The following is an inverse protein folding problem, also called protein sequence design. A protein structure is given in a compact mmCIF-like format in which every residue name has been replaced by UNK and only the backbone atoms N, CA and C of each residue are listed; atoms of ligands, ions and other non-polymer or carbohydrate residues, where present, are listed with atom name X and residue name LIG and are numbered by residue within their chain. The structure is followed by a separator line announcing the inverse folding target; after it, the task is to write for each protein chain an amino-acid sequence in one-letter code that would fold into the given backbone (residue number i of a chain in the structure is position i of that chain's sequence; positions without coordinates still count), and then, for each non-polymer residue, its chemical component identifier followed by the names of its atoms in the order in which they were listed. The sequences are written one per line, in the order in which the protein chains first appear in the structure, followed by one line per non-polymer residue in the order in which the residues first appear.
data_IF_975721755680
#
_entry.id   IF_975721755680
#
_cell.length_a   1.000
_cell.length_b   1.000
_cell.length_c   1.000
_cell.angle_alpha   90.00
_cell.angle_beta   90.00
_cell.angle_gamma   90.00
#
_symmetry.space_group_name_H-M   'P 1'
#
loop_
_entity.id
_entity.type
_entity.pdbx_description
1 polymer ?
#
# COMPACT_ATOMS: atom_id res chain seq x y z
N UNK A 1 13.72 10.49 14.59
CA UNK A 1 12.81 10.46 15.87
C UNK A 1 12.17 8.91 16.36
N UNK A 2 12.57 7.92 17.00
CA UNK A 2 11.68 7.16 17.88
C UNK A 2 10.66 8.23 18.47
N UNK A 3 8.81 8.06 17.64
CA UNK A 3 7.91 8.80 18.58
C UNK A 3 7.13 7.79 19.63
N UNK A 4 6.80 7.97 20.73
CA UNK A 4 6.05 7.27 21.41
C UNK A 4 5.28 8.06 22.37
N UNK A 5 3.86 7.26 22.30
CA UNK A 5 2.69 8.14 23.05
C UNK A 5 2.11 7.22 23.88
N UNK A 6 1.24 7.73 24.36
CA UNK A 6 0.01 7.06 25.50
C UNK A 6 -0.42 5.60 24.84
N UNK A 7 -0.69 4.12 25.12
CA UNK A 7 -1.65 3.93 24.44
C UNK A 7 -2.88 3.61 24.89
N UNK A 8 -3.89 3.77 24.29
CA UNK A 8 -5.38 5.01 24.48
C UNK A 8 -6.14 3.71 24.94
N UNK A 9 -6.08 2.41 24.68
CA UNK A 9 -6.64 0.86 25.20
C UNK A 9 -6.61 1.17 26.85
N UNK A 10 -5.02 0.81 27.65
CA UNK A 10 -4.82 1.14 28.80
C UNK A 10 -4.75 2.47 29.35
N UNK A 11 -5.11 3.32 28.93
CA UNK A 11 -4.98 5.37 29.15
C UNK A 11 -3.07 5.45 29.94
N UNK A 12 -2.13 4.95 29.46
CA UNK A 12 -0.64 5.06 29.71
C UNK A 12 -0.58 5.95 30.23
N UNK A 13 -0.21 6.51 31.67
CA UNK A 13 0.10 8.08 31.69
C UNK A 13 1.02 8.42 31.17
N UNK A 14 0.88 9.48 30.66
CA UNK A 14 1.85 10.55 30.02
C UNK A 14 3.53 10.40 30.41
N UNK A 15 3.74 10.55 32.28
CA UNK A 15 4.55 10.47 32.80
C UNK A 15 5.32 9.03 32.50
N UNK A 16 5.29 7.77 32.15
CA UNK A 16 5.43 6.63 32.33
C UNK A 16 6.16 6.64 30.77
N UNK A 17 5.30 6.83 29.55
CA UNK A 17 6.01 7.29 27.94
C UNK A 17 7.39 7.95 28.17
N UNK A 18 7.03 9.01 29.00
CA UNK A 18 8.83 10.25 29.00
C UNK A 18 9.30 9.64 29.64
N UNK A 19 8.97 8.69 30.83
CA UNK A 19 10.83 8.06 31.39
C UNK A 19 10.96 6.81 30.23
N UNK A 20 10.36 6.26 29.64
CA UNK A 20 10.65 5.46 28.18
C UNK A 20 11.56 5.89 27.39
N UNK A 21 10.85 7.23 27.10
CA UNK A 21 11.63 8.04 26.14
C UNK A 21 12.99 8.67 26.33
N UNK A 22 13.01 9.10 27.93
CA UNK A 22 14.50 8.91 28.13
C UNK A 22 15.44 7.98 28.36
N UNK A 23 15.13 6.85 28.82
CA UNK A 23 15.48 5.67 28.72
C UNK A 23 16.18 5.49 27.80
N UNK A 24 15.47 5.30 26.40
CA UNK A 24 16.40 5.14 24.99
C UNK A 24 17.30 6.62 24.85
N UNK A 25 16.70 7.55 25.02
CA UNK A 25 17.91 8.72 24.61
C UNK A 25 18.65 8.61 25.30
N UNK A 26 18.60 8.29 26.82
CA UNK A 26 19.61 7.80 27.16
C UNK A 26 20.91 6.74 27.08
N UNK A 27 20.41 5.69 26.12
CA UNK A 27 21.30 5.09 25.12
C UNK A 27 21.51 5.37 23.84
N UNK A 28 21.63 6.48 23.40
CA UNK A 28 22.07 6.74 22.23
C UNK A 28 21.47 7.08 21.42
N UNK A 29 19.90 6.29 21.34
CA UNK A 29 19.11 6.56 20.47
C UNK A 29 18.09 7.50 20.18
N UNK A 30 17.41 8.26 19.06
CA UNK A 30 16.60 9.47 19.33
C UNK A 30 15.08 9.01 19.23
N UNK A 31 15.14 9.48 20.68
CA UNK A 31 13.34 9.12 21.07
C UNK A 31 12.62 10.41 21.44
N UNK A 32 11.55 10.41 21.05
CA UNK A 32 10.48 11.64 21.61
C UNK A 32 9.14 11.15 22.00
N UNK A 33 8.76 11.92 23.28
CA UNK A 33 7.83 11.52 24.12
C UNK A 33 6.24 12.51 23.16
N UNK A 34 5.35 11.94 22.76
CA UNK A 34 4.06 12.84 22.36
C UNK A 34 3.29 12.39 23.46
N UNK A 35 2.63 13.43 23.69
CA UNK A 35 0.58 13.22 24.81
C UNK A 35 0.24 12.74 23.86
N UNK A 36 0.51 12.96 22.37
CA UNK A 36 -0.84 12.11 21.78
C UNK A 36 0.13 11.72 20.23
N UNK A 37 0.04 10.46 20.08
CA UNK A 37 1.12 9.69 18.94
C UNK A 37 0.26 9.52 17.51
N UNK A 38 -1.15 9.79 17.56
CA UNK A 38 -1.88 9.56 16.65
C UNK A 38 -2.12 10.25 15.34
N UNK A 39 -1.65 11.37 15.45
CA UNK A 39 -1.17 12.00 14.49
C UNK A 39 0.16 12.14 13.17
N UNK A 40 0.80 11.71 14.05
CA UNK A 40 2.18 10.82 13.55
C UNK A 40 2.34 9.65 13.19
N UNK A 41 1.59 9.07 14.20
CA UNK A 41 0.93 7.47 13.60
C UNK A 41 0.04 6.75 11.97
N UNK A 42 -0.90 8.12 12.28
CA UNK A 42 -1.80 7.96 11.03
C UNK A 42 -1.35 8.85 9.13
N UNK A 43 -0.28 9.56 9.55
CA UNK A 43 1.02 10.22 8.94
C UNK A 43 1.44 8.71 8.09
N UNK A 44 1.94 8.16 8.88
CA UNK A 44 2.89 7.18 8.53
C UNK A 44 1.87 5.70 7.95
N UNK A 45 1.03 5.11 8.92
CA UNK A 45 -0.09 4.37 8.56
C UNK A 45 -0.77 4.39 6.99
N UNK A 46 -1.33 5.79 6.79
CA UNK A 46 -1.78 6.05 5.29
C UNK A 46 -0.71 5.77 3.71
N UNK A 47 0.51 6.75 3.95
CA UNK A 47 1.76 6.39 3.60
C UNK A 47 1.94 5.15 3.24
N UNK A 48 2.02 3.95 4.33
CA UNK A 48 2.45 2.91 4.25
C UNK A 48 1.74 1.87 4.15
N UNK A 49 0.39 1.90 4.03
CA UNK A 49 -0.99 1.43 3.55
C UNK A 49 -1.22 1.41 2.08
N UNK A 50 -1.09 2.83 1.46
CA UNK A 50 -0.58 3.00 -0.24
C UNK A 50 0.71 2.21 -0.57
N UNK A 51 1.48 2.78 -0.15
CA UNK A 51 2.72 2.49 -0.87
C UNK A 51 3.31 0.60 -0.78
N UNK A 52 2.80 0.32 0.31
CA UNK A 52 3.50 -1.21 0.85
C UNK A 52 2.40 -2.08 -0.12
N UNK A 53 1.09 -1.65 -0.05
CA UNK A 53 0.31 -2.78 -0.75
C UNK A 53 0.09 -2.70 -2.46
N UNK A 54 0.45 -1.67 -2.83
CA UNK A 54 0.82 -0.94 -4.77
C UNK A 54 2.36 -2.15 -4.72
N UNK A 55 3.30 -1.31 -4.15
CA UNK A 55 4.57 -2.26 -4.81
C UNK A 55 4.26 -3.67 -4.02
N UNK A 56 3.73 -4.17 -3.27
CA UNK A 56 3.47 -5.84 -3.33
C UNK A 56 2.56 -6.53 -4.39
N UNK A 57 2.06 -5.83 -5.15
CA UNK A 57 1.02 -6.37 -6.31
C UNK A 57 1.78 -6.06 -7.08
N UNK A 58 2.18 -4.72 -7.12
CA UNK A 58 3.47 -4.28 -8.64
C UNK A 58 4.82 -5.31 -8.87
N UNK A 59 5.15 -5.74 -7.81
CA UNK A 59 6.68 -5.96 -7.42
C UNK A 59 7.50 -4.92 -8.15
N UNK A 60 7.43 -3.94 -7.63
CA UNK A 60 7.99 -2.56 -7.76
C UNK A 60 8.62 -2.14 -6.54
N UNK A 61 9.79 -1.89 -6.29
CA UNK A 61 10.52 -1.11 -5.24
C UNK A 61 9.47 0.13 -5.16
N UNK A 62 9.78 1.04 -3.94
CA UNK A 62 9.03 2.46 -3.56
C UNK A 62 9.85 3.05 -4.42
N UNK A 63 9.78 3.66 -6.08
CA UNK A 63 10.47 4.41 -6.83
C UNK A 63 9.53 5.32 -7.34
N UNK A 64 9.87 6.04 -8.72
CA UNK A 64 9.26 7.17 -9.32
C UNK A 64 7.97 7.23 -9.79
N UNK A 65 7.88 6.20 -10.32
CA UNK A 65 6.97 5.84 -10.85
C UNK A 65 5.85 6.10 -9.75
N UNK A 66 5.85 5.63 -8.40
CA UNK A 66 4.45 5.98 -7.58
C UNK A 66 4.37 7.45 -7.16
N UNK A 67 5.14 8.49 -7.57
CA UNK A 67 5.12 9.80 -7.61
C UNK A 67 4.71 10.52 -8.92
N UNK A 68 4.90 9.48 -10.11
CA UNK A 68 4.70 10.45 -11.16
C UNK A 68 3.11 10.58 -11.66
N UNK A 69 2.98 11.72 -12.39
CA UNK A 69 1.19 11.72 -12.56
C UNK A 69 0.73 12.20 -14.12
N UNK A 70 1.76 12.45 -14.91
CA UNK A 70 2.07 12.50 -16.36
C UNK A 70 0.53 11.88 -17.60
N UNK A 71 1.40 10.58 -17.56
CA UNK A 71 0.49 10.16 -18.13
C UNK A 71 -0.63 9.32 -17.38
N UNK A 72 -2.20 9.29 -18.20
CA UNK A 72 -2.93 8.32 -17.77
C UNK A 72 -2.87 7.01 -17.19
N UNK A 73 -2.25 6.60 -17.30
CA UNK A 73 -1.54 5.26 -16.76
C UNK A 73 -0.30 5.30 -15.76
N UNK A 74 0.00 6.22 -15.38
CA UNK A 74 0.81 6.42 -14.78
C UNK A 74 0.40 5.70 -12.90
N UNK A 75 1.18 5.05 -12.25
CA UNK A 75 1.04 4.47 -10.85
C UNK A 75 0.65 5.63 -9.65
N UNK A 76 1.06 7.11 -10.18
CA UNK A 76 0.87 8.04 -8.79
C UNK A 76 -0.04 8.33 -8.55
N UNK A 77 -1.36 8.37 -9.88
CA UNK A 77 -2.48 9.03 -9.97
C UNK A 77 -2.91 7.78 -8.23
N UNK A 78 -3.24 6.26 -8.92
CA UNK A 78 -3.33 5.73 -7.97
C UNK A 78 -3.12 5.16 -6.64
N UNK A 79 -2.03 6.24 -6.32
CA UNK A 79 -1.58 6.16 -4.92
C UNK A 79 -1.93 7.29 -4.19
N UNK A 80 -1.83 8.74 -5.17
CA UNK A 80 -2.65 9.55 -4.62
C UNK A 80 -4.16 9.70 -3.91
N UNK A 81 -4.86 9.26 -5.01
CA UNK A 81 -6.27 8.45 -4.50
C UNK A 81 -6.37 7.85 -3.71
N UNK A 82 -5.60 7.12 -3.18
CA UNK A 82 -5.59 6.03 -1.61
C UNK A 82 -5.08 6.74 -0.51
N UNK A 83 -4.12 7.61 -1.19
CA UNK A 83 -3.61 8.79 0.34
C UNK A 83 -4.56 9.82 0.47
N UNK A 84 -5.61 10.45 -0.61
CA UNK A 84 -6.27 11.40 -0.17
C UNK A 84 -7.52 10.39 0.10
N UNK A 85 -8.08 9.07 0.17
CA UNK A 85 -9.23 8.39 0.80
C UNK A 85 -8.68 7.94 2.04
N UNK A 86 -7.29 7.39 2.84
CA UNK A 86 -6.84 7.75 4.01
C UNK A 86 -6.65 9.00 5.16
N UNK A 87 -6.68 9.77 4.04
CA UNK A 87 -6.62 11.31 5.14
C UNK A 87 -8.32 11.83 5.03
N UNK A 88 -9.15 11.41 4.35
CA UNK A 88 -10.68 11.56 4.46
C UNK A 88 -10.95 10.22 5.78
N UNK A 89 -10.98 9.19 5.70
CA UNK A 89 -10.82 8.45 6.89
C UNK A 89 -9.79 9.00 8.45
N UNK A 90 -9.13 9.41 8.56
CA UNK A 90 -8.37 9.69 9.67
C UNK A 90 -9.04 11.14 9.57
N UNK A 91 -9.40 11.79 8.93
CA UNK A 91 -10.02 13.66 9.58
C UNK A 91 -11.56 12.71 10.17
N UNK A 92 -12.20 11.91 9.92
CA UNK A 92 -13.87 11.19 10.27
C UNK A 92 -13.21 10.77 11.50
N UNK A 93 -11.76 9.83 11.60
CA UNK A 93 -11.77 9.80 12.90
C UNK A 93 -11.45 10.63 13.99
N UNK A 94 -11.85 11.90 13.65
CA UNK A 94 -10.64 12.96 14.35
C UNK A 94 -9.43 13.24 14.46
N UNK A 95 -8.81 12.91 13.83
CA UNK A 95 -7.30 12.84 13.63
C UNK A 95 -7.05 13.49 12.48
N UNK A 96 -5.91 15.14 13.09
CA UNK A 96 -5.36 15.57 12.28
C UNK A 96 -3.87 15.23 12.13
N UNK A 97 -3.19 14.83 10.76
CA UNK A 97 -2.44 14.66 10.31
C UNK A 97 -1.40 15.39 10.74
N UNK A 98 -0.20 15.22 11.42
CA UNK A 98 1.25 15.16 11.57
C UNK A 98 2.02 16.05 10.35
N UNK A 99 1.98 14.87 9.48
CA UNK A 99 2.48 14.83 8.63
C UNK A 99 2.03 14.59 6.99
N UNK A 100 2.10 15.45 5.75
CA UNK A 100 1.44 14.51 4.72
C UNK A 100 1.90 13.45 3.65
N UNK A 101 0.94 12.65 4.17
CA UNK A 101 1.26 11.35 3.48
C UNK A 101 1.86 11.18 1.70
N UNK A 102 1.48 12.31 1.18
CA UNK A 102 1.61 12.39 -0.41
C UNK A 102 3.21 13.09 -0.47
N UNK A 103 3.56 14.07 0.54
CA UNK A 103 4.64 14.62 0.73
C UNK A 103 5.93 13.61 0.52
N UNK A 104 5.86 12.90 2.02
CA UNK A 104 6.22 11.69 2.63
C UNK A 104 6.50 10.34 1.06
N UNK A 105 5.29 10.33 0.55
CA UNK A 105 5.27 9.78 -0.85
C UNK A 105 6.25 10.12 -2.02
N UNK A 106 6.40 11.37 -1.94
CA UNK A 106 7.44 12.12 -3.67
C UNK A 106 8.71 12.22 -2.90
N UNK A 107 9.26 12.04 -1.44
CA UNK A 107 10.12 11.92 -0.81
C UNK A 107 10.60 10.37 -0.92
N UNK A 108 10.45 9.59 -0.49
CA UNK A 108 10.37 8.20 -0.54
C UNK A 108 10.64 7.48 -1.72
N UNK A 109 9.87 8.16 -3.13
CA UNK A 109 9.92 7.45 -4.28
C UNK A 109 11.03 7.56 -4.67
N UNK A 110 12.11 8.38 -4.19
CA UNK A 110 13.46 8.94 -5.00
C UNK A 110 14.41 7.85 -4.12
N UNK A 111 13.98 6.72 -3.51
CA UNK A 111 14.75 5.79 -2.52
C UNK A 111 15.49 4.62 -3.17
N UNK A 112 14.35 4.14 -4.62
CA UNK A 112 14.14 2.49 -4.98
C UNK A 112 14.22 1.39 -4.17
N UNK A 113 13.43 2.21 -2.65
CA UNK A 113 13.53 0.98 -1.48
C UNK A 113 12.30 0.11 -1.23
N UNK A 114 12.24 -1.33 -1.12
CA UNK A 114 11.47 -2.28 -1.37
C UNK A 114 10.93 -2.07 -0.07
N UNK A 115 9.56 -2.05 -0.02
CA UNK A 115 9.04 -2.31 1.56
C UNK A 115 8.55 -3.60 2.08
N UNK A 116 8.61 -3.69 2.96
CA UNK A 116 8.65 -4.99 3.82
C UNK A 116 7.85 -5.92 3.34
N UNK A 117 6.28 -5.53 2.89
CA UNK A 117 5.01 -6.44 2.39
C UNK A 117 5.99 -6.87 0.77
N UNK A 118 6.22 -6.37 -0.27
CA UNK A 118 7.31 -6.92 -1.03
C UNK A 118 8.01 -8.03 -0.55
N UNK A 119 8.89 -7.49 0.44
CA UNK A 119 9.70 -8.71 0.85
C UNK A 119 8.65 -9.96 1.47
N UNK A 120 7.78 -9.79 1.85
CA UNK A 120 6.67 -11.12 2.67
C UNK A 120 6.12 -11.32 0.76
N UNK A 121 5.41 -10.48 -0.02
CA UNK A 121 4.86 -11.44 -1.16
C UNK A 121 5.87 -11.86 -2.04
N UNK A 122 7.38 -11.70 -2.10
CA UNK A 122 8.17 -12.47 -2.87
C UNK A 122 8.74 -13.58 -2.29
N UNK A 123 8.92 -13.50 -1.14
CA UNK A 123 9.08 -14.50 0.05
C UNK A 123 7.18 -15.74 0.33
N UNK A 124 6.40 -15.70 -0.25
CA UNK A 124 5.35 -15.99 0.09
C UNK A 124 5.15 -15.77 2.01
N UNK A 125 5.30 -15.53 2.37
CA UNK A 125 4.84 -14.94 3.77
C UNK A 125 3.78 -13.90 3.97
N UNK A 126 3.05 -14.49 5.54
CA UNK A 126 2.26 -13.60 5.49
C UNK A 126 2.36 -11.72 5.38
N UNK A 127 1.81 -11.42 5.01
CA UNK A 127 1.73 -9.36 5.20
C UNK A 127 1.43 -9.38 6.32
N UNK A 128 1.82 -8.18 6.40
CA UNK A 128 1.03 -7.05 7.31
C UNK A 128 0.15 -6.28 6.79
N UNK A 129 -0.63 -6.26 6.07
CA UNK A 129 -1.64 -5.62 5.36
C UNK A 129 -2.93 -5.62 6.37
N UNK A 130 -3.53 -6.49 7.03
CA UNK A 130 -4.49 -6.51 7.98
C UNK A 130 -4.50 -5.36 9.35
N UNK A 131 -3.01 -4.73 9.09
CA UNK A 131 -2.93 -3.56 9.73
C UNK A 131 -2.42 -2.71 9.35
N UNK A 132 -2.64 -2.46 8.02
CA UNK A 132 -2.10 -1.74 7.24
C UNK A 132 -3.62 -0.97 6.43
N UNK A 133 -3.82 -1.35 4.81
CA UNK A 133 -4.52 -0.85 4.30
C UNK A 133 -5.99 -1.66 4.97
N UNK A 134 -5.94 -3.00 5.53
CA UNK A 134 -7.04 -3.34 6.58
C UNK A 134 -7.57 -2.62 7.47
N UNK A 135 -6.58 -2.02 8.10
CA UNK A 135 -7.05 -1.30 9.64
C UNK A 135 -7.45 0.26 8.94
N UNK A 136 -7.55 1.30 7.88
CA UNK A 136 -8.17 1.94 6.72
C UNK A 136 -9.11 1.93 6.58
N UNK A 137 -9.07 0.58 5.89
CA UNK A 137 -10.97 -0.38 5.38
C UNK A 137 -11.63 -0.18 6.19
N UNK A 138 -11.60 -0.95 8.07
CA UNK A 138 -12.13 -1.40 9.15
C UNK A 138 -12.71 0.62 9.80
N UNK A 139 -11.47 1.24 9.48
CA UNK A 139 -12.15 2.32 10.39
C UNK A 139 -12.83 3.37 9.43
N UNK A 140 -12.81 3.18 7.99
CA UNK A 140 -13.78 4.21 7.27
C UNK A 140 -15.21 3.14 7.56
N UNK A 141 -15.28 1.86 7.91
CA UNK A 141 -16.70 1.54 7.75
C UNK A 141 -17.14 2.08 9.37
N UNK A 142 -16.36 1.59 10.20
CA UNK A 142 -16.85 2.30 11.45
C UNK A 142 -17.02 3.74 11.41
N UNK A 143 -16.47 4.46 10.63
CA UNK A 143 -17.19 6.03 10.43
C UNK A 143 -18.60 6.51 9.48
N UNK A 144 -18.76 4.89 8.69
CA UNK A 144 -19.44 5.20 7.73
C UNK A 144 -19.03 6.27 6.65
N UNK A 145 -17.69 6.14 6.49
CA UNK A 145 -16.97 6.59 5.70
C UNK A 145 -16.45 5.63 4.37
N UNK A 146 -17.05 5.67 3.12
CA UNK A 146 -16.43 5.45 2.04
C UNK A 146 -14.93 5.34 1.53
N UNK A 147 -14.42 4.30 1.75
CA UNK A 147 -12.76 3.46 1.43
C UNK A 147 -12.68 2.55 0.55
N UNK A 148 -13.52 3.08 -0.98
CA UNK A 148 -13.22 1.16 -1.81
C UNK A 148 -12.08 1.51 -2.13
N UNK A 149 -10.98 1.72 -2.57
CA UNK A 149 -9.21 1.93 -3.04
C UNK A 149 -8.49 1.22 -1.80
N UNK A 150 -8.74 1.19 -0.50
CA UNK A 150 -8.49 0.38 0.33
C UNK A 150 -8.63 -0.60 0.66
N UNK A 151 -10.26 -1.17 0.29
CA UNK A 151 -10.87 -1.75 0.31
C UNK A 151 -10.43 -3.07 -0.55
N UNK A 152 -10.52 -2.39 -1.85
CA UNK A 152 -10.14 -2.98 -2.79
C UNK A 152 -8.36 -3.84 -2.77
N UNK A 153 -7.91 -2.91 -2.53
CA UNK A 153 -6.11 -3.13 -2.05
C UNK A 153 -6.07 -4.67 -0.97
N UNK A 154 -6.50 -4.17 -0.04
CA UNK A 154 -6.40 -5.29 1.25
C UNK A 154 -7.42 -6.79 0.41
N UNK A 155 -8.25 -6.50 -0.01
CA UNK A 155 -8.88 -7.68 -0.89
C UNK A 155 -7.75 -8.86 -1.16
N UNK A 156 -7.53 -7.19 -2.45
CA UNK A 156 -6.36 -8.55 -3.60
C UNK A 156 -4.78 -8.44 -2.83
N UNK A 157 -4.30 -7.98 -1.82
CA UNK A 157 -3.36 -8.85 -1.11
C UNK A 157 -3.83 -10.28 -0.50
N UNK A 158 -4.94 -10.23 -0.08
CA UNK A 158 -5.71 -11.01 1.17
C UNK A 158 -5.90 -12.07 -0.19
N UNK A 159 -6.10 -12.01 -1.65
CA UNK A 159 -6.29 -12.87 -2.54
C UNK A 159 -4.38 -13.47 -2.77
N UNK A 160 -3.62 -12.49 -2.85
CA UNK A 160 -2.42 -13.18 -3.23
C UNK A 160 -1.64 -13.75 -2.64
N UNK A 161 -2.15 -13.70 -0.95
CA UNK A 161 -1.83 -14.58 0.01
C UNK A 161 -2.19 -15.87 -0.50
N UNK A 162 -3.18 -15.90 -0.62
CA UNK A 162 -4.57 -17.04 -0.70
C UNK A 162 -3.86 -17.92 -2.10
N UNK A 163 -3.62 -17.44 -2.98
CA UNK A 163 -3.18 -17.77 -4.52
C UNK A 163 -1.98 -18.39 -3.88
N UNK A 164 -1.35 -18.43 -3.18
CA UNK A 164 -0.04 -19.21 -2.55
C UNK A 164 -0.28 -20.39 -2.36
N UNK A 165 -1.07 -20.82 -1.85
CA UNK A 165 -2.14 -22.29 -1.47
C UNK A 165 -3.05 -22.54 -2.72
N UNK A 166 -3.19 -22.41 -3.89
CA UNK A 166 -4.20 -22.58 -4.67
C UNK A 166 -3.64 -23.80 -5.38
N UNK A 167 -4.02 -25.20 -5.18
CA UNK A 167 -4.02 -26.23 -6.11
C UNK A 167 -3.35 -25.99 -7.22
N UNK A 168 -2.61 -26.08 -7.73
CA UNK A 168 -1.94 -26.50 -9.67
C UNK A 168 -2.81 -27.37 -9.83
N UNK A 169 -3.96 -27.13 -10.51
CA UNK A 169 -4.46 -27.96 -11.73
C UNK A 169 -6.32 -27.92 -10.72
N UNK A 170 -6.47 -27.10 -9.93
CA UNK A 170 -8.00 -27.41 -9.69
C UNK A 170 -8.71 -26.96 -11.37
N UNK A 171 -9.55 -27.41 -11.48
CA UNK A 171 -10.66 -27.93 -12.58
C UNK A 171 -10.65 -26.61 -13.70
N UNK A 172 -10.10 -25.86 -13.82
CA UNK A 172 -10.01 -24.45 -14.70
C UNK A 172 -8.71 -24.72 -15.99
N UNK A 173 -7.59 -24.86 -15.39
CA UNK A 173 -6.66 -25.32 -15.65
C UNK A 173 -6.38 -26.24 -17.47
N UNK A 174 -6.55 -27.54 -16.45
CA UNK A 174 -6.84 -28.19 -17.80
C UNK A 174 -8.09 -28.06 -18.80
N UNK A 175 -9.10 -27.24 -18.86
CA UNK A 175 -9.89 -26.86 -19.46
C UNK A 175 -9.45 -25.41 -20.47
N UNK A 176 -8.25 -24.82 -19.48
CA UNK A 176 -7.80 -23.65 -20.62
C UNK A 176 -6.67 -24.16 -21.73
N UNK A 177 -5.89 -25.24 -20.98
CA UNK A 177 -5.07 -25.97 -21.79
C UNK A 177 -4.90 -26.90 -23.09
N UNK A 178 -6.48 -27.78 -22.30
CA UNK A 178 -7.20 -28.10 -23.72
C UNK A 178 -7.97 -27.55 -25.25
N UNK A 179 -8.39 -26.14 -24.54
CA UNK A 179 -8.88 -25.15 -25.60
C UNK A 179 -8.06 -24.52 -26.50
N UNK A 180 -6.59 -24.31 -25.95
CA UNK A 180 -5.80 -23.39 -26.87
C UNK A 180 -5.00 -24.91 -27.39
N UNK A 181 -4.88 -26.04 -26.98
CA UNK A 181 -4.19 -27.15 -27.40
C UNK A 181 -4.81 -27.58 -29.43
N UNK A 182 -5.78 -26.95 -29.02
CA UNK A 182 -7.18 -27.34 -30.68
C UNK A 182 -6.86 -26.59 -31.80
N UNK A 183 -6.44 -25.11 -31.48
CA UNK A 183 -6.42 -24.46 -32.31
C UNK A 183 -4.91 -23.64 -32.74
N UNK A 184 -4.56 -24.81 -32.75
CA UNK A 184 -2.96 -24.63 -33.81
C UNK A 184 -3.69 -24.63 -35.57
N UNK A 185 -2.86 -23.16 -35.64
CA UNK A 185 -3.00 -22.50 -37.14
C UNK A 185 -4.19 -21.64 -37.37
N UNK A 186 -4.04 -20.52 -37.48
CA UNK A 186 -4.99 -19.47 -38.30
C UNK A 186 -5.01 -18.00 -37.78
N UNK A 187 -3.95 -17.23 -37.20
CA UNK A 187 -3.93 -16.23 -37.45
C UNK A 187 -2.79 -15.05 -38.90
N UNK A 188 -3.16 -15.38 -39.93
CA UNK A 188 -2.33 -14.64 -40.79
C UNK A 188 -2.19 -13.01 -40.02
N UNK A 189 -1.06 -12.32 -40.30
CA UNK A 189 -0.68 -11.26 -40.19
C UNK A 189 -1.07 -10.19 -40.79
N UNK A 190 -1.62 -9.00 -39.68
CA UNK A 190 -2.50 -8.08 -40.67
C UNK A 190 -1.11 -7.41 -40.79
N UNK A 191 -0.76 -7.14 -42.30
CA UNK A 191 0.57 -5.63 -42.68
C UNK A 191 -0.18 -4.90 -42.80
N UNK A 192 0.20 -3.55 -42.11
CA UNK A 192 -0.10 -2.04 -42.02
C UNK A 192 0.39 -1.90 -43.54
N UNK A 193 -0.15 -1.32 -44.91
CA UNK A 193 0.12 -0.62 -45.32
C UNK A 193 -0.40 0.57 -45.45
N UNK A 194 1.13 1.53 -45.23
CA UNK A 194 1.02 2.89 -45.76
C UNK A 194 1.51 2.85 -47.42
N UNK A 195 0.60 3.65 -48.20
CA UNK A 195 0.90 3.88 -49.40
C UNK A 195 0.56 5.48 -49.50
N UNK A 196 1.76 5.97 -49.51
CA UNK A 196 1.15 7.72 -49.97
C UNK A 196 1.04 7.77 -51.08
N UNK A 197 0.80 8.58 -52.29
CA UNK A 197 0.62 9.38 -53.61
C UNK A 197 -0.23 10.24 -53.77
N UNK A 198 0.35 11.23 -54.08
CA UNK A 198 0.17 12.21 -54.91
C UNK A 198 0.90 12.13 -56.16
N UNK A 199 0.89 12.71 -57.29
CA UNK A 199 0.40 13.67 -57.91
C UNK A 199 -0.70 14.30 -57.94
#
# INVERSE_FOLDING_TARGET
PIWIGPYEPRSTPYAMVKEAAELIVRSGLKAEALEDARPAQWSKLIFNASVNGVSALTELPHCREFANEIDFSDLGFLLHDLIEEGKRVAAGAGVQLRDDPWEMNRVGAQTDHPPSMLYDVRHRLRTEVDFLGGAIAREARRHGIEAPLHTALYRLIKGKEFSWQWPSGSHGDQQVLSKFGEKGTGIQNVRYRGEQSSP
#
